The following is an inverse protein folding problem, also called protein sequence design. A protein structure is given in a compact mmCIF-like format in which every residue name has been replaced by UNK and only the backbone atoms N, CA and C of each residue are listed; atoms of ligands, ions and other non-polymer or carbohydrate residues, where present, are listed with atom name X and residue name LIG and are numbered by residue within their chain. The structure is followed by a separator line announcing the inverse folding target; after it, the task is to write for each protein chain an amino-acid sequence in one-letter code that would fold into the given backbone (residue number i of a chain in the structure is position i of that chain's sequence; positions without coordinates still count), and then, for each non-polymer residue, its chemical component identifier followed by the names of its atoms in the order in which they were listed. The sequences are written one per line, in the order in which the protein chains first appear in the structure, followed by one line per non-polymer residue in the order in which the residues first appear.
data_IF_985090666795
#
_entry.id   IF_985090666795
#
_cell.length_a   1.000
_cell.length_b   1.000
_cell.length_c   1.000
_cell.angle_alpha   90.00
_cell.angle_beta   90.00
_cell.angle_gamma   90.00
#
_symmetry.space_group_name_H-M   'P 1'
#
loop_
_entity.id
_entity.type
_entity.pdbx_description
1 polymer ?
#
# COMPACT_ATOMS: atom_id res chain seq x y z
N UNK A 1 7.99 -13.81 -21.16
CA UNK A 1 6.80 -13.87 -19.99
C UNK A 1 6.07 -12.78 -19.82
N UNK A 2 4.89 -12.85 -20.18
CA UNK A 2 4.12 -11.87 -20.03
C UNK A 2 3.79 -10.89 -18.75
N UNK A 3 3.66 -9.56 -18.75
CA UNK A 3 3.43 -8.83 -17.87
C UNK A 3 3.19 -9.30 -16.56
N UNK A 4 2.98 -9.51 -15.19
CA UNK A 4 2.47 -10.20 -13.73
C UNK A 4 2.55 -10.93 -13.47
N UNK A 5 2.43 -12.17 -14.84
CA UNK A 5 2.96 -13.21 -14.70
C UNK A 5 4.23 -14.17 -13.66
N UNK A 6 3.81 -14.99 -12.96
CA UNK A 6 4.82 -14.97 -11.68
C UNK A 6 5.51 -14.05 -10.49
N UNK A 7 4.86 -12.66 -10.68
CA UNK A 7 5.01 -11.86 -9.86
C UNK A 7 4.20 -11.45 -9.06
N UNK A 8 4.66 -11.84 -7.43
CA UNK A 8 3.90 -11.08 -6.57
C UNK A 8 3.97 -9.69 -6.05
N UNK A 9 3.25 -8.95 -6.20
CA UNK A 9 3.18 -7.39 -5.70
C UNK A 9 3.09 -7.08 -4.33
N UNK A 10 3.41 -6.68 -3.47
CA UNK A 10 3.63 -5.78 -1.75
C UNK A 10 3.61 -5.02 -1.78
N UNK A 11 2.20 -4.82 -0.69
CA UNK A 11 1.29 -3.48 -0.50
C UNK A 11 1.26 -3.67 0.93
N UNK A 12 2.03 -2.09 1.35
CA UNK A 12 0.98 -1.81 2.43
C UNK A 12 -0.50 -1.53 2.59
N UNK A 13 -1.12 -1.99 3.78
CA UNK A 13 -2.61 -1.89 3.82
C UNK A 13 -3.05 -1.37 4.81
N UNK A 14 -4.26 -0.78 4.68
CA UNK A 14 -4.85 -0.50 6.20
C UNK A 14 -6.17 -0.33 5.50
N UNK A 15 -7.38 -0.22 6.10
CA UNK A 15 -8.76 -0.63 5.96
C UNK A 15 -8.99 0.05 7.38
N UNK A 16 -9.68 1.37 7.25
CA UNK A 16 -11.29 1.50 8.25
C UNK A 16 -12.01 2.47 7.48
N UNK A 17 -13.20 3.18 8.47
CA UNK A 17 -14.31 3.60 7.67
C UNK A 17 -14.41 4.70 7.46
N UNK A 18 -13.40 5.55 7.11
CA UNK A 18 -12.95 6.72 6.83
C UNK A 18 -11.41 6.87 6.25
N UNK A 19 -11.48 7.45 5.22
CA UNK A 19 -9.92 8.11 4.41
C UNK A 19 -9.00 8.35 5.68
N UNK A 20 -9.57 9.57 6.37
CA UNK A 20 -9.38 10.38 7.29
C UNK A 20 -9.00 9.55 8.43
N UNK A 21 -9.35 8.44 8.98
CA UNK A 21 -9.66 7.84 10.17
C UNK A 21 -8.35 6.29 9.81
N UNK A 22 -8.02 6.16 8.33
CA UNK A 22 -7.20 5.57 7.63
C UNK A 22 -6.05 6.26 8.25
N UNK A 23 -6.06 7.63 7.64
CA UNK A 23 -4.89 8.16 7.76
C UNK A 23 -4.13 8.15 9.42
N UNK A 24 -4.93 8.42 9.94
CA UNK A 24 -4.59 9.06 11.36
C UNK A 24 -4.21 7.54 11.88
N UNK A 25 -4.97 6.87 12.00
CA UNK A 25 -4.60 5.38 12.84
C UNK A 25 -3.20 4.67 11.76
N UNK A 26 -3.15 4.60 10.96
CA UNK A 26 -1.70 3.80 10.26
C UNK A 26 -1.01 5.00 9.47
N UNK A 27 -1.75 5.74 8.78
CA UNK A 27 -0.70 6.72 7.95
C UNK A 27 0.86 6.90 8.35
N UNK A 28 0.83 7.22 9.89
CA UNK A 28 2.27 7.87 10.74
C UNK A 28 2.81 6.29 10.81
N UNK A 29 2.91 5.23 11.08
CA UNK A 29 3.33 4.27 11.19
C UNK A 29 3.93 3.83 10.14
N UNK A 30 3.67 3.20 8.49
CA UNK A 30 3.67 3.55 7.50
C UNK A 30 5.11 4.04 6.94
N UNK A 31 4.67 5.40 7.09
CA UNK A 31 5.31 6.47 6.91
C UNK A 31 6.89 6.55 7.70
N UNK A 32 7.04 6.16 8.63
CA UNK A 32 7.80 6.01 9.80
C UNK A 32 8.72 4.93 9.20
N UNK A 33 8.32 3.50 9.17
CA UNK A 33 9.10 2.22 8.50
C UNK A 33 9.71 2.90 6.85
N UNK A 34 8.69 3.46 5.91
CA UNK A 34 9.30 3.66 4.71
C UNK A 34 10.71 4.52 5.24
N UNK A 35 10.53 5.67 5.85
CA UNK A 35 11.51 6.86 6.00
C UNK A 35 12.55 5.45 6.57
N UNK A 36 12.57 4.58 7.38
CA UNK A 36 13.63 3.87 7.88
C UNK A 36 14.13 3.05 7.17
N UNK A 37 13.47 2.60 5.91
CA UNK A 37 14.39 1.52 5.17
C UNK A 37 14.80 2.28 3.81
N UNK A 38 14.41 3.73 3.66
CA UNK A 38 15.02 4.78 2.75
C UNK A 38 16.18 5.08 2.81
N UNK A 39 16.84 4.45 3.72
CA UNK A 39 18.30 4.65 4.33
C UNK A 39 18.97 6.29 4.00
N UNK A 40 18.22 7.29 4.44
CA UNK A 40 18.58 8.90 4.45
C UNK A 40 18.08 9.14 3.07
N UNK A 41 17.06 8.91 2.70
CA UNK A 41 17.05 9.55 1.56
C UNK A 41 16.94 8.68 0.16
N UNK A 42 18.16 7.60 0.03
CA UNK A 42 18.41 7.02 -1.08
C UNK A 42 17.45 6.53 -1.69
N UNK A 43 16.59 5.61 -1.17
CA UNK A 43 15.32 5.19 -1.52
C UNK A 43 14.19 5.72 -1.80
N UNK A 44 14.21 7.09 -2.03
CA UNK A 44 13.03 7.63 -2.29
C UNK A 44 12.69 7.64 -3.60
N UNK A 45 13.91 7.77 -4.91
CA UNK A 45 13.76 7.26 -6.33
C UNK A 45 12.47 6.35 -6.37
N UNK A 46 12.59 5.47 -5.88
CA UNK A 46 12.10 3.87 -5.97
C UNK A 46 10.49 4.03 -6.22
N UNK A 47 9.89 5.12 -5.87
CA UNK A 47 8.44 5.77 -5.60
C UNK A 47 8.23 6.47 -7.20
N UNK A 48 9.36 6.91 -7.67
CA UNK A 48 8.60 8.29 -8.70
C UNK A 48 8.17 6.95 -9.75
N UNK A 49 7.37 7.73 -10.14
CA UNK A 49 6.49 7.23 -11.61
C UNK A 49 7.72 6.87 -12.83
N UNK A 50 7.29 6.17 -14.29
CA UNK A 50 8.08 6.34 -14.89
C UNK A 50 8.44 7.90 -15.78
N UNK A 51 9.56 8.15 -15.76
CA UNK A 51 9.56 9.44 -16.48
C UNK A 51 9.70 10.66 -15.86
N UNK A 52 9.71 10.48 -14.50
CA UNK A 52 9.25 11.35 -13.31
C UNK A 52 10.73 11.92 -13.10
N UNK A 53 10.71 13.00 -13.27
CA UNK A 53 11.78 13.66 -12.58
C UNK A 53 11.54 14.13 -11.17
N UNK A 54 12.15 13.87 -9.62
CA UNK A 54 11.85 14.68 -8.64
C UNK A 54 12.86 15.51 -7.96
N UNK A 55 11.86 16.44 -7.69
CA UNK A 55 12.74 17.57 -7.13
C UNK A 55 13.98 17.80 -6.56
N UNK A 56 15.04 18.36 -7.32
CA UNK A 56 16.41 18.65 -6.28
C UNK A 56 16.06 19.41 -5.08
N UNK A 57 16.81 18.61 -4.21
CA UNK A 57 16.63 18.98 -2.98
C UNK A 57 18.27 18.12 -1.73
N UNK A 58 18.35 18.65 -1.12
CA UNK A 58 19.20 18.88 -0.25
C UNK A 58 19.39 17.46 0.38
N UNK A 59 18.03 17.50 0.84
CA UNK A 59 17.60 15.78 2.19
C UNK A 59 16.68 15.45 1.32
N UNK A 60 16.87 14.50 0.22
CA UNK A 60 15.67 13.72 -0.71
C UNK A 60 14.27 12.81 0.59
N UNK A 61 14.59 12.87 1.67
CA UNK A 61 13.65 12.47 2.93
C UNK A 61 12.85 13.68 2.96
N UNK A 62 12.93 14.40 2.48
CA UNK A 62 12.19 15.41 2.99
C UNK A 62 10.70 15.48 1.86
N UNK A 63 10.87 14.57 0.62
CA UNK A 63 9.76 14.25 -0.38
C UNK A 63 8.95 13.49 -0.01
N UNK A 64 9.08 12.27 1.32
CA UNK A 64 8.55 11.45 1.78
C UNK A 64 7.75 11.75 2.49
N UNK A 65 6.53 12.23 2.49
CA UNK A 65 5.26 12.90 3.28
C UNK A 65 4.03 11.46 2.83
N UNK A 66 3.21 11.68 4.23
CA UNK A 66 2.00 10.65 3.55
C UNK A 66 0.86 11.01 2.60
N UNK A 67 0.77 12.42 2.10
CA UNK A 67 0.49 13.07 0.62
C UNK A 67 1.42 12.56 -0.16
N UNK A 68 2.23 12.94 -0.36
CA UNK A 68 3.25 12.72 -1.19
C UNK A 68 3.39 10.70 -1.40
N UNK A 69 3.42 9.95 -1.11
CA UNK A 69 3.68 8.55 -0.51
C UNK A 69 2.03 7.90 -0.87
N UNK A 70 1.45 8.12 -0.47
CA UNK A 70 -0.12 7.70 -0.48
C UNK A 70 -1.02 7.20 -1.59
N UNK A 71 -0.73 8.45 -3.16
CA UNK A 71 -0.85 7.82 -3.92
C UNK A 71 -0.59 6.97 -4.88
N UNK A 72 0.63 6.58 -4.34
CA UNK A 72 1.87 5.91 -5.19
C UNK A 72 2.02 4.69 -5.00
N UNK A 73 2.28 4.48 -3.52
CA UNK A 73 2.57 3.04 -3.17
C UNK A 73 1.47 2.60 -2.01
N UNK A 74 0.11 3.28 -1.76
CA UNK A 74 -0.51 2.38 -0.24
C UNK A 74 -2.01 2.39 -0.58
N UNK A 75 -2.45 1.08 -0.02
CA UNK A 75 -3.83 0.66 0.06
C UNK A 75 -3.91 1.24 1.52
N UNK A 76 -4.12 2.60 1.20
CA UNK A 76 -4.83 2.80 3.23
C UNK A 76 -5.78 4.00 2.98
N UNK A 77 -6.84 3.16 3.33
CA UNK A 77 -8.20 4.09 3.00
C UNK A 77 -9.63 3.22 3.59
N UNK A 78 -10.96 3.60 2.77
CA UNK A 78 -12.01 3.09 3.15
C UNK A 78 -11.56 1.88 2.26
N UNK A 79 -12.65 0.71 2.67
CA UNK A 79 -13.14 -0.31 1.36
C UNK A 79 -13.20 -0.68 0.14
N UNK A 80 -13.64 0.68 -0.03
CA UNK A 80 -13.81 1.14 -2.07
C UNK A 80 -13.33 1.38 -2.34
N UNK A 81 -12.18 2.23 -1.49
CA UNK A 81 -11.27 3.02 -2.47
C UNK A 81 -10.11 2.08 -2.20
N UNK A 82 -9.65 0.90 -1.37
CA UNK A 82 -9.11 -0.14 -1.38
C UNK A 82 -9.23 -1.00 -2.47
N UNK A 83 -10.47 -1.47 -2.76
CA UNK A 83 -10.21 -2.29 -4.16
C UNK A 83 -11.07 -1.33 -5.64
N UNK A 84 -10.67 -0.36 -5.44
CA UNK A 84 -10.77 0.81 -6.63
C UNK A 84 -9.16 0.49 -6.87
N UNK A 85 -8.48 0.58 -6.11
CA UNK A 85 -6.94 0.41 -6.24
C UNK A 85 -6.05 -0.59 -6.97
N UNK A 86 -6.83 -1.71 -6.18
CA UNK A 86 -6.83 -3.06 -6.66
C UNK A 86 -6.98 -3.23 -7.97
N UNK A 87 -8.38 -2.82 -8.33
CA UNK A 87 -8.74 -3.04 -10.02
C UNK A 87 -7.61 -2.22 -10.73
N UNK A 88 -7.19 -1.06 -10.19
CA UNK A 88 -6.48 -0.45 -10.93
C UNK A 88 -4.88 -0.68 -11.27
N UNK A 89 -4.28 -1.25 -10.05
CA UNK A 89 -3.00 -2.31 -10.30
C UNK A 89 -3.19 -3.38 -11.00
N UNK A 90 -4.72 -4.44 -11.05
CA UNK A 90 -4.82 -5.37 -11.84
C UNK A 90 -4.71 -5.23 -13.53
N UNK A 91 -5.43 -3.88 -13.85
CA UNK A 91 -5.59 -3.92 -14.76
C UNK A 91 -4.49 -2.97 -15.67
N UNK A 92 -3.27 -2.30 -14.68
CA UNK A 92 -2.10 -1.54 -15.50
C UNK A 92 -1.28 -2.78 -15.70
N UNK A 93 -0.89 -3.53 -14.24
CA UNK A 93 0.11 -4.37 -14.15
C UNK A 93 -0.28 -5.86 -14.84
N UNK A 94 -1.07 -6.27 -15.34
CA UNK A 94 -1.73 -7.44 -15.55
C UNK A 94 -1.41 -8.19 -13.84
N UNK A 95 -2.15 -7.41 -13.01
CA UNK A 95 -1.81 -8.29 -11.38
C UNK A 95 -2.00 -9.55 -10.96
N UNK A 96 -1.22 -11.05 -10.77
CA UNK A 96 -1.82 -11.77 -10.39
C UNK A 96 -2.00 -12.45 -8.91
N UNK A 97 -0.73 -12.25 -7.99
CA UNK A 97 -0.74 -12.09 -6.94
C UNK A 97 -0.60 -11.00 -6.74
N UNK A 98 -1.48 -11.09 -5.37
CA UNK A 98 -1.13 -9.57 -4.34
C UNK A 98 -0.92 -9.99 -2.72
N UNK A 99 0.23 -9.66 -2.40
CA UNK A 99 0.26 -9.60 -0.72
C UNK A 99 0.21 -8.21 -0.14
N UNK A 100 -0.85 -8.25 0.92
CA UNK A 100 -0.60 -7.28 1.64
C UNK A 100 -0.10 -7.03 3.07
N UNK A 101 0.81 -5.98 3.69
CA UNK A 101 1.10 -6.07 5.01
C UNK A 101 0.60 -4.78 5.53
N UNK A 102 0.02 -5.17 7.01
CA UNK A 102 -1.35 -4.50 7.84
C UNK A 102 -0.59 -4.21 8.95
N UNK A 103 0.79 -4.46 9.30
CA UNK A 103 1.14 -4.57 10.54
C UNK A 103 2.44 -3.76 10.92
N UNK A 104 2.33 -2.35 10.58
CA UNK A 104 3.87 -1.82 10.47
C UNK A 104 4.57 -1.56 11.92
N UNK A 105 5.56 -1.68 12.23
CA UNK A 105 5.93 -1.19 13.98
C UNK A 105 5.45 -0.32 14.31
N UNK A 106 5.05 -0.54 15.39
CA UNK A 106 4.32 -0.04 16.34
C UNK A 106 2.88 0.24 16.27
N UNK A 107 1.96 -0.22 15.46
CA UNK A 107 0.66 -0.81 15.41
C UNK A 107 0.27 -1.07 16.38
N UNK A 108 -1.13 -0.77 16.87
CA UNK A 108 -1.76 -1.50 17.95
C UNK A 108 -2.19 -3.20 17.21
N UNK A 109 -1.99 -3.94 18.16
CA UNK A 109 -2.56 -5.45 17.40
C UNK A 109 -3.98 -5.43 16.54
N UNK A 110 -4.94 -4.88 17.29
CA UNK A 110 -6.38 -4.52 17.77
C UNK A 110 -6.83 -3.87 16.34
N UNK A 111 -5.81 -2.91 16.03
CA UNK A 111 -6.24 -1.73 15.22
C UNK A 111 -5.85 -2.96 13.87
N UNK A 112 -4.69 -3.64 13.51
CA UNK A 112 -4.70 -4.47 12.71
C UNK A 112 -5.33 -5.66 12.02
N UNK A 113 -5.52 -5.88 13.58
CA UNK A 113 -6.88 -6.78 13.32
C UNK A 113 -7.93 -6.43 12.37
N UNK A 114 -8.69 -5.32 13.23
CA UNK A 114 -9.81 -5.23 12.24
C UNK A 114 -9.63 -4.80 11.29
N UNK A 115 -8.50 -4.71 10.64
CA UNK A 115 -8.22 -4.19 9.25
C UNK A 115 -8.27 -5.24 8.19
N UNK A 116 -7.65 -5.82 8.93
CA UNK A 116 -7.66 -7.23 8.18
C UNK A 116 -8.86 -7.73 8.15
N UNK A 117 -9.80 -7.85 9.01
CA UNK A 117 -11.16 -8.04 9.03
C UNK A 117 -12.03 -7.54 7.99
N UNK A 118 -11.98 -6.33 7.77
CA UNK A 118 -12.69 -5.31 7.27
C UNK A 118 -12.01 -5.78 5.42
N UNK A 119 -10.96 -6.18 5.52
CA UNK A 119 -10.11 -6.67 3.96
C UNK A 119 -11.04 -8.12 3.71
N UNK A 120 -10.99 -9.02 4.80
CA UNK A 120 -11.45 -10.19 4.10
C UNK A 120 -13.13 -10.14 4.16
N UNK A 121 -13.63 -9.16 4.53
CA UNK A 121 -14.96 -8.96 4.83
C UNK A 121 -15.90 -8.81 3.64
N UNK A 122 -14.64 -7.70 3.15
CA UNK A 122 -15.49 -6.48 2.25
C UNK A 122 -14.73 -5.93 1.13
N UNK A 123 -12.99 -6.10 0.92
CA UNK A 123 -12.43 -6.26 -0.16
C UNK A 123 -12.50 -7.41 -1.13
N UNK A 124 -11.43 -8.34 -0.17
CA UNK A 124 -11.02 -9.76 -1.07
C UNK A 124 -12.45 -10.53 -1.63
N UNK A 125 -14.20 -10.72 -1.48
CA UNK A 125 -14.70 -10.82 -2.02
C UNK A 125 -14.84 -10.59 -3.46
N UNK A 126 -14.59 -9.29 -4.21
CA UNK A 126 -14.49 -8.64 -5.55
C UNK A 126 -13.18 -9.35 -6.42
N UNK A 127 -12.12 -10.83 -5.38
CA UNK A 127 -11.40 -10.85 -6.07
C UNK A 127 -10.80 -12.60 -5.69
N UNK A 128 -12.12 -12.95 -5.75
CA UNK A 128 -12.25 -14.36 -4.85
C UNK A 128 -11.70 -15.52 -5.66
N UNK A 129 -12.66 -15.27 -7.31
CA UNK A 129 -12.41 -16.04 -8.23
C UNK A 129 -11.70 -15.58 -9.25
N UNK A 130 -10.16 -14.18 -9.13
CA UNK A 130 -8.96 -14.17 -9.40
C UNK A 130 -8.12 -14.99 -9.23
N UNK A 131 -7.99 -15.64 -8.03
CA UNK A 131 -7.02 -16.06 -7.51
C UNK A 131 -5.68 -14.74 -7.29
N UNK A 132 -6.49 -13.38 -7.15
CA UNK A 132 -5.42 -12.12 -6.82
C UNK A 132 -4.99 -12.10 -6.02
N UNK A 133 -5.74 -12.52 -5.12
CA UNK A 133 -5.29 -12.42 -3.64
C UNK A 133 -5.29 -13.65 -2.78
N UNK A 134 -4.40 -14.26 -2.19
CA UNK A 134 -4.23 -15.23 -1.26
C UNK A 134 -4.23 -15.03 0.15
N UNK A 135 -5.70 -15.61 0.92
CA UNK A 135 -5.56 -15.54 2.20
C UNK A 135 -4.59 -16.34 2.91
N UNK A 136 -3.80 -15.79 3.71
CA UNK A 136 -2.49 -16.06 4.81
C UNK A 136 -3.41 -16.48 5.75
N UNK A 137 -3.70 -17.48 6.17
CA UNK A 137 -4.13 -18.24 7.06
C UNK A 137 -3.23 -18.52 8.07
#
# INVERSE_FOLDING_TARGET
VPMGEGIALVRDCFIADTMEEAKELAGQHFLRYLVSVCGGGRGVGIFANPGEELPKTDNPIDLLTYDWIHPRNQLVGTAEFVTEKIHELKSELNLQHLAIWSSPPGMPHDASMKSLKLFNEKVAPHFSDDKLIKKVS
#
